data_IF_227469418970
#
_entry.id   IF_227469418970
#
_cell.length_a   1.000
_cell.length_b   1.000
_cell.length_c   1.000
_cell.angle_alpha   90.00
_cell.angle_beta   90.00
_cell.angle_gamma   90.00
#
_symmetry.space_group_name_H-M   'P 1'
#
loop_
_entity.id
_entity.type
_entity.pdbx_description
1 polymer ?
#
# COMPACT_ATOMS: atom_id res chain seq x y z
N UNK A 1 -3.99 -0.87 -26.94
CA UNK A 1 -4.42 -0.33 -25.37
C UNK A 1 -2.88 -0.39 -24.86
N UNK A 2 -2.40 0.45 -24.08
CA UNK A 2 -1.16 0.35 -23.34
C UNK A 2 -1.65 -0.19 -22.27
N UNK A 3 -0.86 -1.71 -21.78
CA UNK A 3 -1.20 -2.08 -20.36
C UNK A 3 -0.65 -1.90 -19.40
N UNK A 4 -1.75 -1.11 -18.60
CA UNK A 4 -1.76 -0.48 -17.06
C UNK A 4 -0.67 -1.88 -16.36
N UNK A 5 0.38 -0.36 -15.87
CA UNK A 5 1.48 -0.80 -15.43
C UNK A 5 1.23 -1.35 -13.37
N UNK A 6 2.09 -2.76 -13.29
CA UNK A 6 1.58 -3.25 -11.68
C UNK A 6 2.60 -2.32 -11.12
N UNK A 7 1.87 -1.36 -10.24
CA UNK A 7 1.83 -0.51 -9.39
C UNK A 7 3.26 -1.04 -8.11
N UNK A 8 2.14 -1.85 -7.53
CA UNK A 8 2.96 -2.84 -6.81
C UNK A 8 2.82 -4.49 -6.85
N UNK A 9 3.95 -5.45 -6.46
CA UNK A 9 3.64 -6.80 -6.13
C UNK A 9 3.73 -6.79 -4.24
N UNK A 10 2.64 -6.79 -3.72
CA UNK A 10 2.71 -6.65 -2.17
C UNK A 10 3.12 -8.35 -1.48
N UNK A 11 3.73 -8.80 -0.78
CA UNK A 11 3.91 -9.86 0.12
C UNK A 11 3.43 -9.80 1.14
N UNK A 12 2.69 -10.31 2.84
CA UNK A 12 2.49 -10.38 3.29
C UNK A 12 2.89 -11.36 4.20
N UNK A 13 3.87 -11.23 5.12
CA UNK A 13 4.59 -12.42 6.28
C UNK A 13 3.88 -12.69 7.32
N UNK A 14 3.35 -13.71 7.31
CA UNK A 14 2.42 -14.24 8.58
C UNK A 14 3.02 -14.35 9.65
N UNK A 15 4.46 -14.40 9.76
CA UNK A 15 5.17 -14.93 11.15
C UNK A 15 5.47 -13.72 11.76
N UNK A 16 5.59 -13.96 12.75
CA UNK A 16 5.49 -12.56 13.82
C UNK A 16 7.04 -12.17 14.17
N UNK A 17 7.27 -10.65 14.59
CA UNK A 17 8.43 -10.46 15.03
C UNK A 17 8.78 -10.87 16.18
N UNK A 18 10.82 -10.91 15.91
CA UNK A 18 11.54 -10.73 15.06
C UNK A 18 11.44 -11.58 14.12
N UNK A 19 11.61 -11.26 12.51
CA UNK A 19 11.68 -11.58 11.62
C UNK A 19 13.06 -12.55 11.25
N UNK A 20 13.27 -13.82 10.92
CA UNK A 20 14.74 -14.23 11.07
C UNK A 20 14.45 -14.03 9.04
N UNK A 21 16.19 -14.03 8.58
CA UNK A 21 16.72 -13.69 7.57
C UNK A 21 16.23 -15.04 6.65
N UNK A 22 15.79 -15.91 6.84
CA UNK A 22 15.38 -17.54 6.09
C UNK A 22 13.93 -16.78 5.47
N UNK A 23 13.21 -16.49 5.99
CA UNK A 23 11.77 -16.09 6.29
C UNK A 23 11.68 -14.94 5.07
N UNK A 24 12.31 -13.64 5.29
CA UNK A 24 12.74 -12.47 4.26
C UNK A 24 13.23 -12.76 2.84
N UNK A 25 14.61 -13.84 2.84
CA UNK A 25 15.06 -14.76 1.49
C UNK A 25 13.74 -15.06 0.88
N UNK A 26 13.19 -15.92 1.77
CA UNK A 26 12.34 -17.05 0.86
C UNK A 26 11.13 -15.80 0.19
N UNK A 27 10.51 -14.61 0.81
CA UNK A 27 9.80 -13.44 0.26
C UNK A 27 9.91 -13.16 -0.37
N UNK A 28 11.37 -12.31 -0.91
CA UNK A 28 12.37 -11.92 -1.72
C UNK A 28 12.58 -12.66 -3.18
N UNK A 29 12.38 -13.84 -2.98
CA UNK A 29 12.43 -14.89 -3.92
C UNK A 29 11.23 -15.00 -4.38
N UNK A 30 10.35 -15.51 -3.86
CA UNK A 30 8.99 -14.88 -4.37
C UNK A 30 8.65 -14.11 -5.19
N UNK A 31 8.70 -12.60 -4.19
CA UNK A 31 8.83 -11.38 -5.32
C UNK A 31 8.98 -11.40 -6.58
N UNK A 32 10.17 -11.93 -6.57
CA UNK A 32 11.22 -11.61 -7.65
C UNK A 32 10.84 -12.00 -9.06
N UNK A 33 10.43 -13.62 -8.45
CA UNK A 33 9.71 -14.06 -9.30
C UNK A 33 8.63 -14.21 -10.15
N UNK A 34 7.46 -13.39 -9.21
CA UNK A 34 6.10 -12.74 -9.30
C UNK A 34 7.14 -11.34 -10.54
N UNK A 35 7.20 -11.07 -10.13
CA UNK A 35 7.70 -9.62 -10.99
C UNK A 35 8.27 -10.13 -12.52
N UNK A 36 9.23 -11.27 -12.61
CA UNK A 36 9.92 -11.36 -13.66
C UNK A 36 8.45 -12.51 -14.28
N UNK A 37 7.61 -13.09 -14.00
CA UNK A 37 6.84 -13.64 -14.77
C UNK A 37 5.59 -12.52 -15.35
N UNK A 38 5.38 -11.43 -14.53
CA UNK A 38 4.54 -10.34 -15.27
C UNK A 38 5.27 -9.36 -15.86
N UNK A 39 6.64 -9.47 -15.99
CA UNK A 39 7.36 -8.34 -17.05
C UNK A 39 7.41 -9.64 -18.01
N UNK A 40 7.56 -11.23 -18.31
CA UNK A 40 7.17 -11.80 -19.60
C UNK A 40 5.91 -11.78 -19.90
N UNK A 41 4.87 -11.94 -19.52
CA UNK A 41 3.57 -11.68 -19.49
C UNK A 41 3.23 -10.04 -20.53
N UNK A 42 4.32 -8.95 -20.63
CA UNK A 42 4.13 -7.93 -21.06
C UNK A 42 3.98 -6.46 -20.04
N UNK A 43 3.83 -7.16 -18.75
CA UNK A 43 3.36 -5.99 -17.54
C UNK A 43 4.41 -5.27 -17.30
N UNK A 44 4.96 -3.69 -17.41
CA UNK A 44 5.88 -3.10 -16.63
C UNK A 44 5.55 -3.28 -14.70
N UNK A 45 6.38 -3.54 -14.13
CA UNK A 45 6.42 -4.27 -12.65
C UNK A 45 7.43 -2.55 -12.24
N UNK A 46 6.50 -1.68 -11.25
CA UNK A 46 7.31 -1.02 -10.95
C UNK A 46 7.81 -0.85 -9.25
N UNK A 47 7.80 -1.46 -8.34
CA UNK A 47 8.03 -1.73 -7.21
C UNK A 47 7.66 -3.57 -6.50
N UNK A 48 8.53 -3.86 -5.92
CA UNK A 48 7.83 -4.92 -5.27
C UNK A 48 8.08 -4.74 -3.70
N UNK A 49 7.26 -5.04 -2.96
CA UNK A 49 6.97 -4.84 -1.46
C UNK A 49 7.11 -5.83 -0.53
N UNK A 50 7.42 -5.90 0.88
CA UNK A 50 7.18 -6.45 2.00
C UNK A 50 5.72 -6.20 3.13
N UNK A 51 4.89 -6.87 3.92
CA UNK A 51 4.16 -6.32 4.79
C UNK A 51 4.00 -6.88 6.22
N UNK A 52 4.62 -6.46 7.08
CA UNK A 52 4.33 -7.30 8.06
C UNK A 52 3.58 -7.52 8.95
N UNK A 53 3.15 -7.96 9.95
CA UNK A 53 2.37 -7.67 11.06
C UNK A 53 2.95 -6.39 12.03
N UNK A 54 1.90 -6.24 12.92
CA UNK A 54 2.31 -4.80 13.15
C UNK A 54 3.72 -5.34 14.74
N UNK A 55 4.65 -4.79 14.00
CA UNK A 55 5.53 -4.75 15.27
C UNK A 55 5.35 -4.19 16.70
N UNK A 56 4.73 -3.39 16.91
CA UNK A 56 4.14 -2.94 18.50
C UNK A 56 3.40 -3.67 19.21
N UNK A 57 2.63 -5.09 18.26
CA UNK A 57 1.92 -6.16 18.73
C UNK A 57 2.67 -7.15 18.77
N UNK A 58 3.92 -7.68 17.80
CA UNK A 58 4.63 -8.83 18.19
C UNK A 58 5.48 -8.67 19.73
N UNK A 59 6.10 -7.14 19.44
CA UNK A 59 7.29 -6.71 20.32
C UNK A 59 6.62 -6.07 21.56
N UNK A 60 5.70 -6.25 21.95
CA UNK A 60 4.92 -5.51 22.85
C UNK A 60 5.87 -5.11 23.76
N UNK A 61 6.67 -5.70 24.62
CA UNK A 61 7.64 -6.02 25.81
C UNK A 61 8.69 -5.54 25.53
N UNK A 62 9.56 -4.81 24.30
CA UNK A 62 10.62 -4.35 24.30
C UNK A 62 10.70 -3.55 24.64
N UNK A 63 11.83 -2.54 25.32
CA UNK A 63 12.31 -1.14 24.98
C UNK A 63 12.84 -1.07 23.72
N UNK A 64 12.43 0.31 23.85
CA UNK A 64 12.57 1.27 22.67
C UNK A 64 13.96 1.48 22.12
N UNK A 65 15.25 1.13 22.67
CA UNK A 65 16.53 0.88 22.33
C UNK A 65 16.28 -0.66 21.84
N UNK A 66 15.86 -1.54 22.14
CA UNK A 66 15.75 -2.50 21.31
C UNK A 66 14.41 -2.88 20.08
N UNK A 67 13.55 -2.33 20.26
CA UNK A 67 13.39 -2.11 18.92
C UNK A 67 13.75 -1.33 17.50
N UNK A 68 14.83 -0.02 18.27
CA UNK A 68 15.60 0.49 17.04
C UNK A 68 16.83 -0.41 16.45
N UNK A 69 17.45 -1.08 17.93
CA UNK A 69 18.57 -1.95 16.81
C UNK A 69 17.90 -3.00 16.22
N UNK A 70 16.83 -4.04 16.07
CA UNK A 70 15.59 -4.98 15.37
C UNK A 70 15.46 -3.96 14.26
N UNK A 71 14.90 -2.85 14.18
CA UNK A 71 14.45 -2.46 12.94
C UNK A 71 15.87 -1.64 11.90
N UNK A 72 16.93 -1.63 12.34
CA UNK A 72 18.35 -1.23 12.02
C UNK A 72 19.23 -2.47 11.42
N UNK A 73 19.05 -3.80 12.55
CA UNK A 73 18.99 -4.90 11.24
C UNK A 73 18.52 -5.48 10.27
N UNK A 74 17.31 -5.28 10.46
CA UNK A 74 16.11 -5.29 9.26
C UNK A 74 16.58 -4.73 7.93
N UNK A 75 16.59 -3.56 8.61
CA UNK A 75 17.59 -2.62 7.30
C UNK A 75 18.30 -3.21 6.49
N UNK A 76 19.25 -3.92 7.18
CA UNK A 76 20.54 -4.30 6.49
C UNK A 76 20.32 -5.93 5.71
N UNK A 77 19.55 -6.26 6.69
CA UNK A 77 19.05 -7.76 6.05
C UNK A 77 17.88 -7.42 4.40
N UNK A 78 17.18 -6.66 4.45
CA UNK A 78 16.63 -5.96 3.53
C UNK A 78 17.24 -5.37 2.21
N UNK A 79 18.53 -4.37 2.80
CA UNK A 79 19.14 -3.72 1.75
C UNK A 79 20.49 -5.28 1.23
N UNK A 80 20.58 -6.06 1.63
CA UNK A 80 21.58 -7.50 1.44
C UNK A 80 20.31 -8.16 0.42
N UNK A 81 19.35 -8.32 0.67
CA UNK A 81 18.28 -9.10 -0.14
C UNK A 81 17.93 -8.09 -1.24
N UNK A 82 18.35 -6.61 -1.18
CA UNK A 82 17.84 -5.75 -2.24
C UNK A 82 15.98 -5.11 -2.30
N UNK A 83 15.46 -5.21 -0.97
CA UNK A 83 14.09 -4.78 -0.89
C UNK A 83 14.26 -3.53 0.00
N UNK A 84 13.87 -2.31 -1.13
CA UNK A 84 13.80 -1.40 -0.53
C UNK A 84 12.41 -0.67 -0.04
N UNK A 85 11.54 -1.94 0.25
CA UNK A 85 10.13 -1.54 0.72
C UNK A 85 9.18 -2.31 1.37
N UNK A 86 9.57 -2.04 3.02
CA UNK A 86 8.92 -2.78 4.07
C UNK A 86 8.09 -2.34 4.94
N UNK A 87 7.08 -3.11 5.12
CA UNK A 87 5.87 -1.82 6.40
C UNK A 87 6.08 -3.09 7.43
N UNK A 88 6.56 -2.41 8.30
CA UNK A 88 6.30 -2.70 10.18
C UNK A 88 5.10 -3.40 10.36
N UNK A 89 4.13 -2.51 9.74
CA UNK A 89 2.75 -2.82 10.55
C UNK A 89 2.38 -1.14 11.01
N UNK A 90 0.95 -0.97 11.43
CA UNK A 90 0.32 -0.29 11.84
C UNK A 90 0.63 -0.51 13.93
N UNK A 91 0.76 0.46 14.53
CA UNK A 91 0.72 1.35 15.90
C UNK A 91 -0.83 0.94 15.84
N UNK A 92 -1.79 0.14 16.64
CA UNK A 92 -2.91 -0.06 16.60
C UNK A 92 -3.99 1.05 17.88
N UNK A 93 -3.60 2.27 18.04
CA UNK A 93 -3.70 3.44 18.67
C UNK A 93 -5.13 3.82 19.42
N UNK A 94 -6.42 2.89 18.55
CA UNK A 94 -7.76 2.66 18.62
C UNK A 94 -7.68 1.44 19.79
N UNK A 95 -6.83 0.84 19.88
CA UNK A 95 -6.93 -0.01 20.96
C UNK A 95 -6.65 0.71 22.38
N UNK A 96 -7.89 0.12 23.80
CA UNK A 96 -7.61 1.16 24.62
C UNK A 96 -6.42 0.82 25.27
N UNK A 97 -5.75 -0.47 25.13
CA UNK A 97 -4.79 -1.00 26.27
C UNK A 97 -3.24 -0.27 24.90
N UNK A 98 -3.00 0.41 23.94
CA UNK A 98 -1.98 0.73 23.41
C UNK A 98 -1.45 2.09 24.01
N UNK A 99 -0.24 2.32 24.40
CA UNK A 99 -0.07 3.32 24.82
C UNK A 99 0.33 4.21 24.34
N UNK A 100 -0.35 5.46 23.91
CA UNK A 100 0.13 6.52 22.68
C UNK A 100 1.78 7.09 23.03
N UNK A 101 2.20 6.80 24.09
CA UNK A 101 3.11 7.59 24.28
C UNK A 101 4.41 6.77 23.47
N UNK A 102 4.07 5.19 23.33
CA UNK A 102 4.60 4.66 22.10
C UNK A 102 4.60 5.20 20.32
N UNK A 103 3.80 5.96 20.46
CA UNK A 103 3.76 6.65 18.62
C UNK A 103 5.02 7.48 18.70
N UNK A 104 5.30 8.40 19.48
CA UNK A 104 6.45 8.91 19.58
C UNK A 104 8.07 8.04 19.13
N UNK A 105 7.99 6.63 18.99
CA UNK A 105 9.18 5.50 18.24
C UNK A 105 9.06 5.61 17.19
N UNK A 106 7.75 5.51 16.34
CA UNK A 106 7.47 5.36 15.13
C UNK A 106 8.26 6.99 14.43
N UNK A 107 8.78 7.47 14.92
CA UNK A 107 9.20 8.35 14.19
C UNK A 107 11.14 8.06 13.94
N UNK A 108 11.37 7.95 15.43
CA UNK A 108 12.90 7.32 15.77
C UNK A 108 13.12 6.05 15.38
N UNK A 109 11.94 4.99 14.79
CA UNK A 109 12.33 3.95 13.64
C UNK A 109 12.45 4.42 12.22
N UNK A 110 11.32 5.35 11.84
CA UNK A 110 11.44 5.50 10.12
C UNK A 110 12.85 6.66 10.13
N UNK A 111 12.45 7.64 10.92
CA UNK A 111 14.35 8.10 10.61
C UNK A 111 15.80 7.63 10.97
N UNK A 112 15.91 6.18 11.67
CA UNK A 112 16.82 5.89 11.25
C UNK A 112 17.11 4.72 10.00
N UNK A 113 15.86 4.95 9.49
CA UNK A 113 15.95 3.43 8.10
C UNK A 113 15.57 4.76 7.21
N UNK A 114 15.79 3.51 5.80
CA UNK A 114 15.10 4.11 4.43
C UNK A 114 14.21 3.47 3.78
N UNK A 115 14.05 1.89 3.90
CA UNK A 115 13.08 1.54 3.43
C UNK A 115 11.83 0.49 3.92
N UNK A 116 11.89 0.89 6.15
CA UNK A 116 11.20 0.43 6.33
C UNK A 116 9.67 1.84 6.37
N UNK A 117 8.67 1.16 6.47
CA UNK A 117 7.20 2.02 6.44
C UNK A 117 6.99 1.58 7.84
N UNK A 118 5.67 2.38 8.79
CA UNK A 118 4.92 2.62 9.75
C UNK A 118 3.90 3.28 9.77
N UNK A 119 2.46 2.74 10.41
CA UNK A 119 1.91 3.36 10.71
C UNK A 119 0.90 4.00 11.74
N UNK A 120 -0.09 4.81 12.11
CA UNK A 120 -0.89 4.87 13.11
C UNK A 120 -2.04 4.53 12.52
N UNK A 121 -2.70 3.83 12.90
CA UNK A 121 -4.78 3.34 13.09
C UNK A 121 -5.38 4.44 14.34
N UNK A 122 -5.87 5.11 13.82
CA UNK A 122 -6.75 6.24 15.10
C UNK A 122 -8.32 5.85 14.76
N UNK A 123 -8.80 5.24 14.06
CA UNK A 123 -10.02 4.78 14.12
C UNK A 123 -10.37 3.89 13.11
N UNK A 124 -11.19 2.85 13.98
CA UNK A 124 -11.35 1.80 13.44
C UNK A 124 -12.98 1.32 13.80
N UNK A 125 -13.80 0.63 13.00
CA UNK A 125 -15.40 0.90 13.04
C UNK A 125 -15.62 -0.12 14.50
N UNK A 126 -14.55 -1.30 14.78
CA UNK A 126 -14.38 -2.00 16.54
C UNK A 126 -14.28 -0.97 17.72
N UNK A 127 -13.41 0.44 17.14
CA UNK A 127 -13.02 1.00 18.51
C UNK A 127 -13.50 2.69 17.90
N UNK A 128 -14.13 2.99 17.03
CA UNK A 128 -14.39 4.32 17.01
C UNK A 128 -13.24 4.84 16.79
N UNK A 129 -12.86 6.44 16.84
CA UNK A 129 -11.57 6.89 16.55
C UNK A 129 -11.62 7.32 18.20
N UNK A 130 -9.89 7.55 18.32
CA UNK A 130 -9.47 7.53 19.85
C UNK A 130 -8.94 8.82 19.62
N UNK A 131 -9.21 10.18 19.45
CA UNK A 131 -9.46 11.68 19.51
C UNK A 131 -7.96 11.83 20.05
N UNK A 132 -7.69 11.36 21.08
CA UNK A 132 -6.14 11.32 22.14
C UNK A 132 -5.33 11.07 21.20
N UNK A 133 -5.39 10.02 20.21
CA UNK A 133 -4.01 9.19 19.30
C UNK A 133 -3.90 10.46 18.61
N UNK A 134 -4.64 11.49 18.21
CA UNK A 134 -4.66 12.90 16.76
C UNK A 134 -3.39 13.38 17.32
N UNK A 135 -3.38 14.04 18.41
CA UNK A 135 -2.01 14.99 18.50
C UNK A 135 -0.53 14.41 18.57
N UNK A 136 -0.61 13.08 19.52
CA UNK A 136 0.86 12.05 18.97
C UNK A 136 0.99 11.75 17.78
N UNK A 137 0.13 11.12 16.96
CA UNK A 137 0.13 10.63 15.65
C UNK A 137 0.82 12.05 14.64
N UNK A 138 0.45 13.46 14.78
CA UNK A 138 0.68 14.87 14.38
C UNK A 138 2.00 14.98 14.37
N UNK A 139 2.18 14.72 15.73
CA UNK A 139 3.39 14.90 16.43
C UNK A 139 4.68 13.88 15.22
N UNK A 140 4.35 12.64 15.12
CA UNK A 140 5.35 11.87 14.43
C UNK A 140 5.24 12.47 12.96
N UNK A 141 4.69 12.77 12.17
CA UNK A 141 4.26 13.56 10.88
C UNK A 141 5.77 14.96 10.98
N UNK A 142 5.51 15.45 12.13
CA UNK A 142 6.24 17.24 12.18
C UNK A 142 7.74 15.98 12.17
N UNK A 143 8.10 15.30 13.28
CA UNK A 143 9.39 14.79 13.73
C UNK A 143 9.85 14.73 12.11
N UNK A 144 9.25 13.32 11.85
CA UNK A 144 9.23 12.93 10.59
C UNK A 144 10.09 14.25 9.07
N UNK A 145 8.97 15.04 9.13
CA UNK A 145 9.85 16.30 8.39
C UNK A 145 10.83 17.00 9.02
N UNK A 146 10.59 17.40 10.01
CA UNK A 146 12.43 17.76 10.57
C UNK A 146 13.42 17.32 10.90
N UNK A 147 13.29 15.97 11.18
CA UNK A 147 14.46 14.77 11.60
C UNK A 147 14.86 13.95 10.26
N UNK A 148 14.49 13.82 9.17
CA UNK A 148 14.32 13.14 7.94
C UNK A 148 14.96 14.17 6.90
N UNK A 149 15.79 13.38 5.86
CA UNK A 149 16.17 14.60 4.59
C UNK A 149 15.55 14.75 3.87
N UNK A 150 14.80 15.83 3.52
CA UNK A 150 13.77 16.79 2.75
C UNK A 150 12.66 16.39 3.75
N UNK A 151 12.36 16.14 4.16
CA UNK A 151 11.01 15.20 5.06
C UNK A 151 10.51 14.28 4.72
N UNK A 152 11.58 13.45 3.84
CA UNK A 152 11.28 11.99 2.83
C UNK A 152 10.61 11.03 4.03
N UNK A 153 11.07 10.93 5.36
CA UNK A 153 10.20 10.22 6.10
C UNK A 153 8.83 10.06 6.30
N UNK A 154 7.87 11.26 5.87
CA UNK A 154 6.33 10.96 5.86
C UNK A 154 6.03 10.56 4.35
N UNK A 155 7.14 10.24 3.27
CA UNK A 155 6.30 9.42 2.14
C UNK A 155 6.47 8.00 2.83
N UNK A 156 6.87 7.50 4.04
CA UNK A 156 7.46 6.35 4.68
C UNK A 156 6.28 6.25 5.96
N UNK A 157 5.34 6.94 6.15
CA UNK A 157 4.24 7.05 7.02
C UNK A 157 2.63 7.34 6.93
N UNK A 158 1.91 7.01 7.59
CA UNK A 158 0.55 7.05 7.48
C UNK A 158 -0.04 7.11 8.85
N UNK A 159 -1.17 8.18 8.95
CA UNK A 159 -2.38 7.97 10.11
C UNK A 159 -2.96 7.42 9.04
N UNK A 160 -3.71 6.28 9.43
CA UNK A 160 -5.00 5.38 9.07
C UNK A 160 -6.81 5.87 9.97
N UNK A 161 -7.84 5.37 9.06
CA UNK A 161 -8.58 5.00 9.36
C UNK A 161 -9.50 4.37 9.11
N UNK A 162 -9.61 3.14 9.27
CA UNK A 162 -10.96 1.90 8.72
C UNK A 162 -10.03 1.41 7.59
N UNK A 163 -8.45 0.95 7.88
CA UNK A 163 -7.96 0.51 7.01
C UNK A 163 -7.46 -0.58 8.00
N UNK A 164 -8.13 -2.13 6.72
CA UNK A 164 -7.82 -3.26 7.19
C UNK A 164 -6.00 -3.91 6.63
N UNK A 165 -5.98 -5.26 7.06
CA UNK A 165 -4.63 -5.54 6.65
C UNK A 165 -4.72 -6.21 5.16
N UNK A 166 -3.90 -6.12 4.25
CA UNK A 166 -3.58 -7.04 3.16
C UNK A 166 -3.59 -6.27 1.86
N UNK A 167 -3.84 -4.19 2.27
CA UNK A 167 -3.61 -3.91 1.15
C UNK A 167 -2.50 -3.70 0.40
N UNK A 168 -2.05 -3.50 -0.88
CA UNK A 168 -0.90 -3.50 -1.36
C UNK A 168 0.05 -2.21 -1.33
N UNK A 169 -0.42 -1.61 -1.17
CA UNK A 169 -0.53 0.53 -1.00
C UNK A 169 0.44 1.03 -0.17
N UNK A 170 1.55 1.22 -0.44
CA UNK A 170 2.64 1.86 1.03
C UNK A 170 2.18 3.59 1.11
N UNK A 171 2.01 4.04 2.53
CA UNK A 171 2.76 3.21 3.23
C UNK A 171 1.22 2.51 4.03
N UNK A 172 0.39 2.99 3.67
CA UNK A 172 -0.83 2.20 4.24
C UNK A 172 -0.33 0.38 4.87
N UNK A 173 0.07 -0.10 3.82
CA UNK A 173 0.00 -1.43 3.53
C UNK A 173 0.34 -2.22 5.53
N UNK A 174 -0.17 -3.07 5.64
CA UNK A 174 0.30 -3.87 6.98
C UNK A 174 -0.50 -5.46 6.57
N UNK A 175 0.24 -6.04 7.22
CA UNK A 175 -0.17 -7.92 6.93
C UNK A 175 -0.68 -8.44 8.59
N UNK A 176 -1.44 -9.42 8.41
CA UNK A 176 -2.29 -10.07 9.38
C UNK A 176 -3.00 -11.45 8.90
N UNK A 177 -2.83 -12.34 9.27
CA UNK A 177 -3.20 -13.63 8.52
C UNK A 177 -2.61 -15.07 8.06
N UNK A 178 -2.70 -15.57 7.60
CA UNK A 178 -1.54 -16.23 6.38
C UNK A 178 -0.71 -15.67 5.59
N UNK A 179 0.50 -15.87 4.95
CA UNK A 179 1.15 -15.10 3.84
C UNK A 179 0.33 -14.99 2.68
N UNK A 180 0.59 -14.23 2.21
CA UNK A 180 -0.25 -13.93 1.14
C UNK A 180 0.61 -13.07 -0.01
N UNK A 181 -0.14 -12.53 -1.09
CA UNK A 181 0.49 -12.06 -2.55
C UNK A 181 -0.97 -11.26 -2.42
N UNK A 182 -0.59 -9.83 -2.76
CA UNK A 182 -1.51 -8.60 -3.18
C UNK A 182 -1.40 -7.98 -4.11
N UNK A 183 -1.68 -7.38 -5.45
CA UNK A 183 -1.26 -6.75 -6.40
C UNK A 183 -2.01 -5.15 -6.61
N UNK A 184 -1.34 -4.34 -6.55
CA UNK A 184 -1.64 -2.83 -6.88
C UNK A 184 -1.37 -2.27 -8.35
N UNK A 185 -2.36 -2.19 -9.17
CA UNK A 185 -2.54 -1.07 -10.09
C UNK A 185 -1.63 0.05 -10.59
N UNK A 186 -1.00 0.99 -10.99
CA UNK A 186 -1.54 2.12 -11.97
C UNK A 186 -2.75 2.09 -12.34
N UNK A 187 -4.07 2.42 -12.05
CA UNK A 187 -5.26 2.62 -12.63
C UNK A 187 -5.60 3.27 -13.29
N UNK A 188 -5.25 4.51 -13.39
CA UNK A 188 -5.69 6.21 -13.85
C UNK A 188 -5.93 6.21 -15.02
N UNK A 189 -5.15 5.50 -16.08
CA UNK A 189 -5.24 5.45 -17.06
C UNK A 189 -6.57 4.50 -17.89
N UNK A 190 -6.87 3.86 -17.16
CA UNK A 190 -7.90 2.97 -17.52
C UNK A 190 -9.36 3.66 -16.91
N UNK A 191 -9.35 4.19 -15.58
CA UNK A 191 -10.83 4.71 -16.20
C UNK A 191 -10.32 6.34 -17.23
N UNK A 192 -9.75 6.71 -17.51
CA UNK A 192 -9.92 8.21 -18.19
C UNK A 192 -9.65 7.51 -19.78
N UNK A 193 -8.98 6.37 -20.14
CA UNK A 193 -9.78 5.82 -21.42
C UNK A 193 -10.67 5.42 -21.62
N UNK A 194 -11.65 4.80 -20.29
CA UNK A 194 -12.82 4.22 -20.19
C UNK A 194 -13.94 5.59 -20.53
N UNK A 195 -13.93 6.50 -19.66
CA UNK A 195 -14.24 7.92 -20.01
C UNK A 195 -13.96 8.26 -21.69
N UNK A 196 -13.09 8.70 -21.79
CA UNK A 196 -13.29 8.80 -23.42
C UNK A 196 -13.75 8.36 -24.11
N UNK A 197 -13.76 7.02 -24.46
CA UNK A 197 -14.57 6.31 -25.33
C UNK A 197 -15.59 5.91 -25.08
N UNK A 198 -16.24 6.44 -23.90
CA UNK A 198 -17.85 6.28 -23.71
C UNK A 198 -18.37 8.38 -24.40
N UNK A 199 -17.26 9.06 -23.98
CA UNK A 199 -18.01 10.80 -24.03
C UNK A 199 -17.48 10.87 -25.77
N UNK A 200 -16.76 9.79 -26.73
CA UNK A 200 -16.73 10.29 -28.38
C UNK A 200 -17.73 9.37 -28.44
N UNK A 201 -18.59 8.49 -28.05
CA UNK A 201 -19.48 7.95 -28.61
C UNK A 201 -20.69 8.55 -28.44
N UNK A 202 -21.21 9.98 -27.50
CA UNK A 202 -22.48 10.25 -27.08
C UNK A 202 -22.18 12.04 -27.76
N UNK A 203 -23.50 12.42 -28.01
CA UNK A 203 -23.38 13.78 -28.39
C UNK A 203 -24.57 14.58 -27.10
N UNK A 204 -23.89 14.75 -25.83
CA UNK A 204 -24.88 15.43 -24.77
C UNK A 204 -23.97 15.06 -23.07
N UNK A 205 -24.58 15.42 -22.28
CA UNK A 205 -24.29 15.08 -20.94
C UNK A 205 -24.17 13.58 -21.02
N UNK A 206 -23.33 12.66 -20.40
CA UNK A 206 -23.03 11.52 -19.78
C UNK A 206 -23.89 11.13 -19.58
N UNK A 207 -24.26 9.61 -19.72
CA UNK A 207 -25.26 8.86 -19.34
C UNK A 207 -24.03 8.31 -18.12
N UNK A 208 -24.55 8.53 -17.13
CA UNK A 208 -23.71 8.23 -15.73
C UNK A 208 -23.84 6.73 -15.20
N UNK A 209 -24.91 5.94 -15.40
CA UNK A 209 -24.92 4.50 -15.40
C UNK A 209 -24.05 3.86 -16.51
N UNK A 210 -24.66 4.37 -17.57
CA UNK A 210 -23.72 3.44 -18.52
C UNK A 210 -22.25 3.43 -18.30
N UNK A 211 -21.93 4.90 -18.09
CA UNK A 211 -20.56 5.27 -18.11
C UNK A 211 -19.75 4.46 -16.90
N UNK A 212 -20.21 4.44 -15.29
CA UNK A 212 -20.24 3.34 -14.36
C UNK A 212 -19.71 2.08 -14.73
N UNK A 213 -20.80 1.31 -15.70
CA UNK A 213 -20.61 -0.03 -16.09
C UNK A 213 -19.52 0.11 -17.25
N UNK A 214 -19.57 1.17 -18.10
CA UNK A 214 -18.14 1.00 -19.11
C UNK A 214 -16.65 0.91 -18.51
N UNK A 215 -17.02 1.63 -17.46
CA UNK A 215 -15.39 1.95 -16.37
C UNK A 215 -15.31 0.42 -15.63
N UNK A 216 -16.55 0.31 -15.15
CA UNK A 216 -16.40 -1.37 -14.17
C UNK A 216 -15.87 -2.92 -15.62
N UNK A 217 -16.15 -2.77 -16.57
CA UNK A 217 -15.96 -3.52 -17.72
C UNK A 217 -14.42 -3.61 -17.90
N UNK A 218 -14.15 -2.02 -18.16
CA UNK A 218 -12.70 -1.78 -18.33
C UNK A 218 -11.66 -2.36 -17.55
N UNK A 219 -11.95 -1.87 -15.91
CA UNK A 219 -10.98 -2.36 -14.68
C UNK A 219 -11.09 -4.35 -14.88
N UNK A 220 -12.35 -4.41 -15.04
CA UNK A 220 -12.89 -6.55 -14.83
C UNK A 220 -11.23 -6.80 -16.16
N UNK A 221 -11.77 -6.42 -17.42
CA UNK A 221 -10.79 -6.92 -18.56
C UNK A 221 -9.54 -6.30 -18.18
N UNK A 222 -9.26 -5.90 -17.75
CA UNK A 222 -7.72 -5.36 -17.15
C UNK A 222 -7.09 -5.83 -16.18
N UNK A 223 -7.74 -6.39 -15.02
CA UNK A 223 -7.41 -6.82 -13.35
C UNK A 223 -7.97 -8.47 -13.85
N UNK A 224 -8.25 -8.91 -14.98
CA UNK A 224 -8.62 -10.35 -14.85
C UNK A 224 -7.53 -11.30 -15.47
N UNK A 225 -6.80 -10.71 -16.29
CA UNK A 225 -5.18 -11.86 -16.55
C UNK A 225 -4.25 -11.39 -15.63
N UNK A 226 -4.50 -10.68 -14.82
CA UNK A 226 -3.23 -10.24 -13.35
C UNK A 226 -3.67 -11.09 -12.64
N UNK A 227 -5.23 -10.97 -12.20
CA UNK A 227 -5.47 -12.18 -11.35
C UNK A 227 -5.49 -13.54 -11.53
N UNK A 228 -5.49 -13.81 -12.66
CA UNK A 228 -5.47 -15.40 -13.08
C UNK A 228 -3.62 -15.63 -12.84
N UNK A 229 -2.85 -14.96 -13.23
CA UNK A 229 -1.38 -14.69 -12.85
C UNK A 229 -1.20 -14.93 -11.44
N UNK A 230 -1.42 -14.16 -10.62
CA UNK A 230 -1.33 -13.94 -9.14
C UNK A 230 -1.68 -14.85 -8.66
N UNK A 231 -3.18 -15.82 -9.19
CA UNK A 231 -3.39 -16.95 -8.27
C UNK A 231 -2.84 -18.05 -8.17
N UNK A 232 -2.10 -18.36 -9.92
CA UNK A 232 -1.04 -19.41 -10.40
C UNK A 232 0.37 -19.01 -9.28
N UNK A 233 0.68 -18.28 -9.14
CA UNK A 233 2.69 -17.53 -8.73
C UNK A 233 1.99 -17.71 -7.01
N UNK A 234 0.38 -17.37 -6.12
CA UNK A 234 0.02 -17.68 -5.22
C UNK A 234 0.13 -19.11 -4.81
N UNK A 235 -0.23 -19.85 -5.18
CA UNK A 235 -0.36 -21.40 -5.26
C UNK A 235 0.88 -22.19 -5.57
N UNK A 236 1.69 -21.98 -6.23
CA UNK A 236 3.52 -22.11 -6.12
C UNK A 236 3.94 -22.24 -5.32
N UNK A 237 4.00 -20.65 -4.76
CA UNK A 237 4.78 -20.50 -3.79
C UNK A 237 3.91 -20.63 -2.54
N UNK A 238 2.77 -21.41 -2.55
CA UNK A 238 2.22 -21.80 -0.78
C UNK A 238 1.50 -20.59 -0.31
N UNK A 239 0.97 -19.95 -1.05
CA UNK A 239 0.49 -18.44 -0.57
C UNK A 239 -1.00 -18.14 -0.61
N UNK A 240 -1.57 -17.13 0.33
CA UNK A 240 -2.97 -16.62 -0.69
C UNK A 240 -3.40 -15.67 -1.58
N UNK A 241 -3.78 -15.51 -2.48
CA UNK A 241 -4.05 -14.14 -3.06
C UNK A 241 -5.01 -13.65 -2.12
N UNK A 242 -4.25 -12.45 -1.57
CA UNK A 242 -5.36 -11.74 -1.03
C UNK A 242 -5.93 -10.42 -1.99
N UNK A 243 -5.90 -10.42 -2.86
CA UNK A 243 -6.82 -9.58 -4.09
C UNK A 243 -5.74 -8.45 -4.71
N UNK A 244 -6.37 -7.39 -5.83
CA UNK A 244 -5.88 -6.80 -6.31
C UNK A 244 -6.65 -5.62 -6.33
N UNK A 245 -6.06 -4.49 -5.94
CA UNK A 245 -6.32 -2.96 -5.26
C UNK A 245 -6.90 -2.59 -7.13
N UNK A 246 -7.79 -2.38 -7.61
CA UNK A 246 -8.25 -1.11 -8.93
C UNK A 246 -8.46 0.08 -8.35
N UNK A 247 -7.97 1.11 -7.63
CA UNK A 247 -8.19 2.14 -7.31
C UNK A 247 -7.19 2.90 -8.42
N UNK A 248 -7.72 3.82 -9.19
CA UNK A 248 -7.03 4.76 -10.28
C UNK A 248 -5.85 5.53 -9.56
N UNK A 249 -4.82 4.76 -9.39
CA UNK A 249 -3.52 5.29 -8.60
C UNK A 249 -3.10 5.99 -9.92
N UNK A 250 -2.46 7.42 -9.78
CA UNK A 250 -1.85 8.45 -10.52
C UNK A 250 -0.26 7.79 -10.48
N UNK A 251 0.43 8.46 -11.94
CA UNK A 251 2.10 7.85 -11.65
C UNK A 251 2.18 9.10 -12.67
N UNK A 252 3.48 10.39 -12.96
CA UNK A 252 3.19 11.52 -13.95
C UNK A 252 2.37 11.98 -14.66
N UNK A 253 2.12 11.95 -15.65
CA UNK A 253 0.76 12.49 -16.33
C UNK A 253 -0.34 11.63 -16.34
N UNK A 254 -0.25 10.70 -15.47
CA UNK A 254 -1.47 9.27 -15.68
C UNK A 254 -2.54 9.74 -14.29
N UNK A 255 -3.60 10.94 -14.83
CA UNK A 255 -4.02 11.48 -13.66
C UNK A 255 -5.60 11.06 -14.02
N UNK A 256 -6.16 10.67 -12.49
CA UNK A 256 -7.41 10.69 -12.25
C UNK A 256 -8.24 11.55 -12.72
N UNK A 257 -7.63 13.14 -12.55
CA UNK A 257 -8.80 13.99 -12.89
C UNK A 257 -8.50 14.53 -14.21
N UNK A 258 -8.26 13.93 -14.65
CA UNK A 258 -8.34 13.81 -16.34
C UNK A 258 -9.61 13.08 -16.85
N UNK A 259 -9.97 12.16 -16.01
CA UNK A 259 -11.42 11.39 -15.95
C UNK A 259 -12.39 12.14 -15.69
N UNK A 260 -12.21 12.55 -14.42
CA UNK A 260 -12.98 13.69 -13.63
C UNK A 260 -13.46 14.69 -14.79
N UNK A 261 -13.05 15.42 -15.17
CA UNK A 261 -13.35 16.91 -16.34
C UNK A 261 -13.37 16.63 -17.06
N UNK A 262 -13.06 15.22 -17.53
CA UNK A 262 -13.85 14.65 -19.40
C UNK A 262 -15.59 14.69 -18.82
N UNK A 263 -15.90 13.86 -17.82
CA UNK A 263 -17.11 13.71 -17.65
C UNK A 263 -18.09 15.05 -17.95
N UNK A 264 -17.35 16.24 -17.79
CA UNK A 264 -18.21 17.72 -18.60
C UNK A 264 -19.01 18.57 -17.70
N UNK A 265 -18.33 18.09 -15.85
CA UNK A 265 -18.76 18.73 -14.95
C UNK A 265 -18.27 19.99 -14.39
N UNK A 266 -17.43 20.11 -14.75
CA UNK A 266 -16.17 21.31 -14.43
C UNK A 266 -14.69 20.89 -13.98
N UNK A 267 -13.96 21.92 -13.58
CA UNK A 267 -12.80 21.14 -13.26
C UNK A 267 -12.62 20.65 -11.77
N UNK A 268 -11.96 19.51 -11.81
CA UNK A 268 -11.93 19.21 -10.13
C UNK A 268 -11.66 20.08 -9.10
N UNK A 269 -12.79 20.25 -7.95
CA UNK A 269 -12.89 20.60 -6.52
C UNK A 269 -13.98 21.24 -6.99
N UNK A 270 -14.52 21.57 -8.20
CA UNK A 270 -15.63 22.24 -8.56
C UNK A 270 -17.20 21.36 -7.89
N UNK A 271 -18.60 21.99 -7.78
CA UNK A 271 -19.77 20.92 -7.14
C UNK A 271 -19.88 19.68 -8.26
N UNK A 272 -19.96 19.01 -7.44
CA UNK A 272 -20.29 17.35 -8.20
C UNK A 272 -18.73 16.36 -7.99
N UNK A 273 -17.42 17.25 -8.43
CA UNK A 273 -16.39 16.44 -8.02
C UNK A 273 -16.86 15.40 -6.85
#
# INVERSE_FOLDING_TARGET
MPIAPIRTITFGIAEAHPLKSEILERAAAALQNASIRYMEAGYEVQTVRLSTRPIFDDLAGWSSSALLNYVQELQRILDDIGLSYCSLGTAQATRPGFPLERLDLVADLLASTSALNATVQIATPTHSLRAAAALPAARVMKRLAQETEEGFGNFRFAMLACVEPGNPFFPSAYHSGPASLAIGLQGAGIVVEAVQNHMTGNAGPPDLFKLSEDVKIALVRHAQPIVELAQELASRHGLIFAGIDLSPAPMGEDSITAALELCGFGPVGAPGT
#
